data_IF_389902245068
#
_entry.id   IF_389902245068
#
_cell.length_a   1.000
_cell.length_b   1.000
_cell.length_c   1.000
_cell.angle_alpha   90.00
_cell.angle_beta   90.00
_cell.angle_gamma   90.00
#
_symmetry.space_group_name_H-M   'P 1'
#
loop_
_entity.id
_entity.type
_entity.pdbx_description
1 polymer ?
#
# COMPACT_ATOMS: atom_id res chain seq x y z
N UNK A 1 19.47 -54.83 -15.80
CA UNK A 1 19.12 -53.82 -14.83
C UNK A 1 19.78 -52.77 -14.32
N UNK A 2 19.79 -51.90 -14.97
CA UNK A 2 20.92 -50.60 -14.66
C UNK A 2 19.62 -49.31 -15.20
N UNK A 3 18.94 -48.25 -14.09
CA UNK A 3 18.08 -47.43 -13.82
C UNK A 3 17.19 -46.99 -13.13
N UNK A 4 17.85 -46.80 -11.97
CA UNK A 4 17.46 -46.06 -11.10
C UNK A 4 18.46 -45.54 -9.97
N UNK A 5 18.93 -44.23 -10.40
CA UNK A 5 19.96 -43.48 -10.14
C UNK A 5 19.53 -42.15 -10.69
N UNK A 6 18.61 -41.26 -10.55
CA UNK A 6 18.52 -40.40 -11.21
C UNK A 6 17.00 -38.97 -10.50
N UNK A 7 17.11 -39.22 -9.42
CA UNK A 7 16.13 -38.48 -8.81
C UNK A 7 16.49 -37.48 -7.32
N UNK A 8 17.98 -37.34 -7.39
CA UNK A 8 18.34 -37.15 -6.30
C UNK A 8 18.70 -35.65 -6.20
N UNK A 9 18.90 -34.87 -7.20
CA UNK A 9 19.78 -33.28 -7.32
C UNK A 9 18.91 -32.14 -7.18
N UNK A 10 17.56 -32.19 -7.24
CA UNK A 10 16.59 -31.23 -6.58
C UNK A 10 16.25 -30.74 -5.15
N UNK A 11 17.21 -30.72 -4.64
CA UNK A 11 16.98 -30.53 -2.79
C UNK A 11 18.46 -29.69 -2.76
N UNK A 12 19.42 -28.91 -3.65
CA UNK A 12 20.23 -28.59 -2.95
C UNK A 12 20.69 -26.69 -3.11
N UNK A 13 19.55 -26.45 -3.22
CA UNK A 13 19.33 -25.05 -3.65
C UNK A 13 18.16 -24.36 -2.19
N UNK A 14 18.22 -24.80 -1.08
CA UNK A 14 17.77 -24.28 -0.11
C UNK A 14 19.28 -23.54 0.72
N UNK A 15 19.95 -22.40 -0.02
CA UNK A 15 20.70 -22.08 0.70
C UNK A 15 20.42 -21.11 2.03
N UNK A 16 21.23 -21.26 2.97
CA UNK A 16 21.07 -20.69 4.10
C UNK A 16 20.87 -19.21 4.29
N UNK A 17 19.71 -18.74 4.25
CA UNK A 17 19.31 -17.38 4.69
C UNK A 17 19.30 -16.57 5.92
N UNK A 18 19.47 -18.06 6.71
CA UNK A 18 19.49 -17.67 8.18
C UNK A 18 20.64 -17.24 8.85
N UNK A 19 21.95 -16.48 8.65
CA UNK A 19 22.68 -15.83 9.56
C UNK A 19 23.05 -14.75 9.01
N UNK A 20 22.22 -13.64 8.47
CA UNK A 20 22.54 -12.31 8.16
C UNK A 20 21.82 -11.56 9.51
N UNK A 21 22.41 -10.57 10.18
CA UNK A 21 21.97 -10.00 11.34
C UNK A 21 21.30 -8.86 10.54
N UNK A 22 19.89 -8.74 10.81
CA UNK A 22 19.35 -8.07 10.59
C UNK A 22 19.61 -6.44 11.31
N UNK A 23 20.27 -5.38 10.31
CA UNK A 23 20.45 -4.23 11.30
C UNK A 23 19.42 -4.02 11.98
N UNK A 24 19.75 -3.11 12.91
CA UNK A 24 18.72 -2.89 14.11
C UNK A 24 18.31 -1.80 13.16
N UNK A 25 16.88 -1.60 13.23
CA UNK A 25 15.72 -0.77 12.61
C UNK A 25 16.30 0.69 13.00
N UNK A 26 16.55 1.23 11.74
CA UNK A 26 17.19 2.71 11.86
C UNK A 26 15.81 3.71 12.63
N UNK A 27 15.75 4.17 13.59
CA UNK A 27 15.07 4.28 14.00
C UNK A 27 14.02 5.72 13.09
N UNK A 28 12.77 5.14 12.86
CA UNK A 28 12.00 5.66 11.87
C UNK A 28 11.49 7.22 12.26
N UNK A 29 12.62 8.51 11.79
CA UNK A 29 12.69 9.57 11.98
C UNK A 29 11.06 9.73 11.20
N UNK A 30 10.17 10.38 11.42
CA UNK A 30 9.31 10.52 10.80
C UNK A 30 10.19 12.02 10.37
N UNK A 31 9.75 12.06 9.00
CA UNK A 31 10.36 13.79 8.70
C UNK A 31 9.44 14.88 9.39
N UNK A 32 10.00 15.97 9.35
CA UNK A 32 8.88 16.95 10.59
C UNK A 32 7.73 17.36 9.01
N UNK A 33 8.43 17.50 7.87
CA UNK A 33 7.49 18.00 6.41
C UNK A 33 6.27 17.16 6.47
N UNK A 34 6.17 16.00 7.62
CA UNK A 34 4.75 15.29 7.54
C UNK A 34 3.91 15.52 8.89
N UNK A 35 4.18 16.98 9.63
CA UNK A 35 3.30 17.48 10.59
C UNK A 35 3.05 18.56 10.11
N UNK A 36 3.52 19.35 9.24
CA UNK A 36 3.76 20.33 8.39
C UNK A 36 2.36 20.68 7.93
N UNK A 37 1.31 21.51 8.46
CA UNK A 37 -0.08 21.87 7.93
C UNK A 37 -0.10 22.48 6.58
N UNK A 38 1.10 23.06 5.75
CA UNK A 38 1.44 23.15 4.38
C UNK A 38 0.91 21.95 3.37
N UNK A 39 2.11 20.60 4.25
CA UNK A 39 1.72 19.70 3.45
C UNK A 39 0.49 18.61 3.35
N UNK A 40 -0.25 19.03 4.25
CA UNK A 40 -1.28 18.92 4.23
C UNK A 40 -2.38 19.57 3.20
N UNK A 41 -2.30 20.46 3.11
CA UNK A 41 -2.79 21.43 1.95
C UNK A 41 -2.48 20.71 0.26
N UNK A 42 -1.25 20.83 0.17
CA UNK A 42 -0.25 20.19 -0.99
C UNK A 42 -0.96 18.78 -1.28
N UNK A 43 -1.32 17.69 -0.47
CA UNK A 43 -1.56 16.38 -0.27
C UNK A 43 -3.12 16.61 -0.78
N UNK A 44 -3.85 17.39 -0.32
CA UNK A 44 -5.47 17.64 -0.79
C UNK A 44 -5.57 18.13 -2.18
N UNK A 45 -4.67 19.02 -2.52
CA UNK A 45 -4.73 19.47 -3.63
C UNK A 45 -4.13 18.02 -4.84
N UNK A 46 -3.19 17.28 -4.35
CA UNK A 46 -2.81 16.76 -5.21
C UNK A 46 -3.64 15.12 -5.30
N UNK A 47 -4.65 15.14 -4.24
CA UNK A 47 -5.65 14.31 -4.30
C UNK A 47 -6.87 14.13 -4.77
N UNK A 48 -6.67 16.10 -5.62
CA UNK A 48 -7.75 16.28 -6.25
C UNK A 48 -7.34 16.05 -7.99
N UNK A 49 -6.08 16.54 -8.08
CA UNK A 49 -5.36 15.59 -9.24
C UNK A 49 -5.60 14.77 -9.66
N UNK A 50 -5.36 13.71 -8.78
CA UNK A 50 -5.36 12.43 -8.82
C UNK A 50 -6.96 11.53 -9.00
N UNK A 51 -7.97 12.61 -8.56
CA UNK A 51 -8.92 12.32 -8.85
C UNK A 51 -9.34 12.62 -9.92
N UNK A 52 -8.99 13.71 -10.80
CA UNK A 52 -9.69 13.98 -12.12
C UNK A 52 -8.43 12.94 -12.96
N UNK A 53 -7.87 12.79 -12.82
CA UNK A 53 -6.77 11.72 -13.43
C UNK A 53 -7.83 10.34 -13.45
N UNK A 54 -8.18 9.65 -12.77
CA UNK A 54 -9.39 8.77 -12.36
C UNK A 54 -10.62 8.89 -13.01
N UNK A 55 -11.12 10.14 -13.18
CA UNK A 55 -12.48 10.86 -14.06
C UNK A 55 -11.82 10.05 -15.37
N UNK A 56 -11.05 10.79 -15.95
CA UNK A 56 -10.37 10.47 -17.28
C UNK A 56 -9.93 9.14 -17.92
N UNK A 57 -9.41 8.37 -16.51
CA UNK A 57 -9.72 7.13 -17.19
C UNK A 57 -10.51 6.32 -18.08
N UNK A 58 -10.35 5.70 -19.40
CA UNK A 58 -11.17 5.31 -20.25
C UNK A 58 -11.42 3.85 -19.96
N UNK A 59 -12.80 3.79 -19.53
CA UNK A 59 -13.52 2.55 -19.33
C UNK A 59 -14.12 1.57 -20.29
N UNK A 60 -14.37 2.27 -21.39
CA UNK A 60 -15.60 1.57 -22.15
C UNK A 60 -15.09 0.24 -22.66
N UNK A 61 -13.53 -0.19 -22.94
CA UNK A 61 -12.89 -1.34 -23.05
C UNK A 61 -13.53 -2.10 -22.14
N UNK A 62 -13.25 -1.92 -20.89
CA UNK A 62 -13.23 -2.89 -19.68
C UNK A 62 -14.96 -3.05 -19.85
N UNK A 63 -15.85 -2.23 -19.72
CA UNK A 63 -16.96 -2.54 -19.41
C UNK A 63 -17.51 -3.50 -21.09
N UNK A 64 -17.17 -3.43 -22.35
CA UNK A 64 -17.66 -3.90 -23.26
C UNK A 64 -17.02 -5.47 -22.98
N UNK A 65 -15.78 -5.58 -22.14
CA UNK A 65 -15.19 -7.08 -22.19
C UNK A 65 -16.27 -7.59 -20.92
N UNK A 66 -16.15 -6.79 -20.07
CA UNK A 66 -17.52 -7.48 -19.02
C UNK A 66 -18.77 -8.09 -19.83
N UNK A 67 -19.62 -7.02 -20.22
CA UNK A 67 -20.60 -7.18 -21.42
C UNK A 67 -20.17 -8.52 -22.42
N UNK A 68 -18.98 -9.21 -22.08
CA UNK A 68 -18.69 -10.62 -23.45
C UNK A 68 -18.44 -10.22 -25.05
N UNK A 69 -18.41 -8.64 -24.92
CA UNK A 69 -18.59 -8.00 -26.12
C UNK A 69 -17.18 -7.21 -26.85
N UNK A 70 -16.89 -6.90 -27.83
CA UNK A 70 -15.89 -6.10 -28.12
C UNK A 70 -16.11 -4.90 -28.17
N UNK A 71 -15.48 -3.56 -27.59
CA UNK A 71 -15.83 -2.28 -27.77
C UNK A 71 -15.90 -1.68 -28.85
N UNK A 72 -16.57 -0.89 -29.05
CA UNK A 72 -16.67 0.14 -30.75
C UNK A 72 -16.21 0.99 -30.42
N UNK A 73 -15.36 1.78 -31.67
CA UNK A 73 -14.47 2.90 -31.18
C UNK A 73 -14.64 3.95 -30.36
N UNK A 74 -16.46 4.57 -30.08
CA UNK A 74 -16.93 5.58 -29.53
C UNK A 74 -16.79 5.11 -28.00
N UNK A 75 -16.45 4.15 -27.92
CA UNK A 75 -16.71 3.10 -26.48
C UNK A 75 -15.38 3.39 -25.98
N UNK A 76 -14.70 2.66 -26.47
CA UNK A 76 -13.03 2.97 -25.83
C UNK A 76 -12.85 4.00 -25.84
N UNK A 77 -13.05 5.37 -26.32
CA UNK A 77 -12.60 6.76 -25.74
C UNK A 77 -13.74 6.81 -24.41
N UNK A 78 -14.49 6.57 -23.97
CA UNK A 78 -15.59 6.37 -22.66
C UNK A 78 -15.04 6.60 -21.29
N UNK A 79 -14.82 7.67 -20.96
CA UNK A 79 -14.14 8.11 -19.36
C UNK A 79 -15.03 7.36 -18.44
N UNK A 80 -14.55 7.30 -17.14
CA UNK A 80 -15.46 7.57 -15.79
C UNK A 80 -16.52 8.78 -15.48
N UNK A 81 -15.50 9.89 -15.98
CA UNK A 81 -16.15 11.36 -16.04
C UNK A 81 -17.92 11.16 -17.37
N UNK A 82 -17.55 10.70 -18.13
CA UNK A 82 -18.75 10.45 -19.10
C UNK A 82 -19.88 9.74 -18.66
N UNK A 83 -19.28 8.06 -18.43
CA UNK A 83 -20.35 7.62 -17.38
C UNK A 83 -20.64 8.38 -16.40
N UNK A 84 -20.52 9.39 -15.43
CA UNK A 84 -21.05 9.95 -14.51
C UNK A 84 -21.74 11.07 -15.00
N UNK A 85 -21.74 11.50 -15.85
CA UNK A 85 -22.45 12.90 -16.69
C UNK A 85 -23.44 12.02 -17.06
N UNK A 86 -23.47 10.93 -17.99
CA UNK A 86 -24.31 10.13 -18.33
C UNK A 86 -25.86 10.04 -17.21
N UNK A 87 -25.41 10.05 -16.34
CA UNK A 87 -26.43 9.73 -14.77
C UNK A 87 -26.66 11.25 -14.63
N UNK A 88 -25.62 12.27 -13.98
CA UNK A 88 -25.88 13.32 -13.29
C UNK A 88 -25.04 14.50 -14.89
N UNK A 89 -26.21 15.17 -15.17
CA UNK A 89 -25.98 16.47 -15.97
C UNK A 89 -24.74 17.53 -14.91
N UNK A 90 -24.66 17.51 -13.85
CA UNK A 90 -23.95 18.20 -12.73
C UNK A 90 -22.55 17.66 -12.14
N UNK A 91 -22.04 16.22 -12.89
CA UNK A 91 -21.67 15.77 -11.93
C UNK A 91 -20.03 16.21 -11.61
N UNK A 92 -19.64 16.96 -12.63
CA UNK A 92 -18.24 17.81 -12.46
C UNK A 92 -18.91 18.65 -10.99
N UNK A 93 -19.68 19.39 -11.11
CA UNK A 93 -19.87 20.52 -10.05
C UNK A 93 -20.05 20.03 -8.75
N UNK A 94 -21.03 19.03 -8.77
CA UNK A 94 -21.29 18.01 -7.41
C UNK A 94 -19.76 17.34 -6.99
N UNK A 95 -19.14 16.94 -7.62
CA UNK A 95 -17.36 15.93 -7.71
C UNK A 95 -16.77 17.26 -7.00
N UNK A 96 -16.62 18.25 -7.35
CA UNK A 96 -15.53 19.35 -6.94
C UNK A 96 -16.67 19.57 -5.87
N UNK A 97 -17.75 20.05 -5.44
CA UNK A 97 -17.83 20.28 -4.17
C UNK A 97 -18.06 19.25 -3.27
N UNK A 98 -18.03 17.99 -3.58
CA UNK A 98 -17.93 16.26 -2.32
C UNK A 98 -16.22 16.78 -2.53
N UNK A 99 -15.47 17.07 -2.75
CA UNK A 99 -13.87 16.94 -2.57
C UNK A 99 -13.91 18.08 -2.14
N UNK A 100 -14.54 19.50 -2.06
CA UNK A 100 -14.24 20.36 -1.46
C UNK A 100 -14.96 20.43 0.12
N UNK A 101 -15.74 19.36 0.09
CA UNK A 101 -16.57 19.25 1.69
C UNK A 101 -15.70 18.34 2.38
N UNK A 102 -14.99 17.66 1.71
CA UNK A 102 -14.25 16.41 2.33
C UNK A 102 -12.49 16.95 2.82
N UNK A 103 -12.01 18.01 1.79
CA UNK A 103 -11.00 18.69 2.52
C UNK A 103 -10.79 18.75 4.00
N UNK A 104 -11.56 19.30 4.75
CA UNK A 104 -11.54 19.37 6.41
C UNK A 104 -11.34 17.97 6.76
N UNK A 105 -12.42 16.98 6.91
CA UNK A 105 -12.47 16.03 7.31
C UNK A 105 -10.53 15.01 6.56
N UNK A 106 -10.11 15.12 5.57
CA UNK A 106 -8.95 14.29 5.34
C UNK A 106 -7.93 15.20 6.21
N UNK A 107 -7.88 16.32 6.21
CA UNK A 107 -6.95 17.11 6.76
C UNK A 107 -6.89 16.78 8.41
N UNK A 108 -8.10 16.80 9.01
CA UNK A 108 -8.37 15.92 10.59
C UNK A 108 -7.88 14.72 10.21
N UNK A 109 -7.99 13.81 9.54
CA UNK A 109 -8.05 12.37 9.88
C UNK A 109 -6.53 12.55 9.57
N UNK A 110 -5.63 12.75 8.89
CA UNK A 110 -4.37 12.72 8.71
C UNK A 110 -3.36 13.60 9.83
N UNK A 111 -4.17 14.87 10.44
CA UNK A 111 -3.37 15.23 12.05
C UNK A 111 -3.18 14.25 12.78
N UNK A 112 -4.49 13.53 12.94
CA UNK A 112 -5.00 12.83 13.84
C UNK A 112 -3.82 11.40 13.58
N UNK A 113 -4.15 11.06 12.38
CA UNK A 113 -2.45 9.67 12.10
C UNK A 113 -1.42 9.97 12.67
N UNK A 114 -1.03 11.28 11.82
CA UNK A 114 0.38 12.10 12.61
C UNK A 114 1.00 12.21 14.21
N UNK A 115 -0.39 12.45 14.43
CA UNK A 115 -0.33 12.95 16.00
C UNK A 115 -0.26 11.32 16.76
N UNK A 116 -0.63 10.14 16.28
CA UNK A 116 -0.52 8.64 16.33
C UNK A 116 0.72 7.89 16.21
N UNK A 117 1.57 8.61 15.52
CA UNK A 117 2.64 7.63 14.47
C UNK A 117 3.77 7.60 15.83
N UNK A 118 4.08 9.02 16.49
CA UNK A 118 4.88 8.42 17.21
C UNK A 118 4.52 7.52 18.22
N UNK A 119 3.40 6.92 18.95
CA UNK A 119 2.72 6.51 19.90
C UNK A 119 3.24 4.66 19.09
N UNK A 120 2.78 4.72 18.07
CA UNK A 120 2.89 3.38 17.07
C UNK A 120 4.59 3.22 16.87
N UNK A 121 5.09 3.92 16.35
CA UNK A 121 6.58 3.55 16.11
C UNK A 121 6.86 3.66 17.24
N UNK A 122 6.87 3.65 18.83
CA UNK A 122 7.66 3.60 20.36
C UNK A 122 7.01 1.72 20.36
N UNK A 123 5.50 1.63 19.86
CA UNK A 123 5.26 0.66 20.29
C UNK A 123 5.63 -0.66 19.78
N UNK A 124 6.27 -0.45 18.63
CA UNK A 124 6.57 -1.59 18.05
C UNK A 124 8.07 -1.60 17.59
N UNK A 125 9.14 -0.84 18.50
CA UNK A 125 10.55 -0.67 18.97
C UNK A 125 10.64 -1.33 20.20
N UNK A 126 9.68 -1.10 21.03
CA UNK A 126 9.34 -1.99 22.34
C UNK A 126 9.23 -3.11 22.05
N UNK A 127 7.80 -3.71 21.52
CA UNK A 127 7.63 -4.86 20.46
C UNK A 127 8.72 -5.50 19.89
N UNK A 128 9.81 -5.23 19.27
CA UNK A 128 10.67 -5.87 18.72
C UNK A 128 11.84 -5.77 19.67
N UNK A 129 12.04 -5.02 20.64
CA UNK A 129 13.01 -5.76 22.11
C UNK A 129 12.79 -6.80 22.84
N UNK A 130 11.47 -6.89 22.95
CA UNK A 130 10.57 -7.99 23.66
C UNK A 130 11.45 -9.44 22.94
N UNK A 131 11.11 -9.86 21.55
CA UNK A 131 10.98 -10.24 20.71
C UNK A 131 12.86 -11.02 20.69
N UNK A 132 13.56 -9.68 20.81
CA UNK A 132 15.01 -10.52 21.12
C UNK A 132 15.22 -10.31 22.39
N UNK A 133 14.84 -10.22 23.05
CA UNK A 133 14.60 -10.81 24.64
C UNK A 133 14.27 -12.43 24.64
N UNK A 134 13.06 -12.72 24.02
CA UNK A 134 12.71 -14.01 24.17
C UNK A 134 13.84 -15.07 22.82
N UNK A 135 14.34 -14.45 21.53
CA UNK A 135 15.39 -15.10 20.64
C UNK A 135 16.47 -15.28 21.79
N UNK A 136 17.29 -14.03 22.42
CA UNK A 136 18.33 -14.86 23.21
C UNK A 136 18.21 -15.92 24.49
N UNK A 137 16.99 -15.65 24.97
CA UNK A 137 16.90 -16.41 26.04
C UNK A 137 15.96 -18.26 25.33
N UNK A 138 16.16 -18.07 24.18
CA UNK A 138 15.75 -19.32 23.98
C UNK A 138 16.69 -20.26 23.97
N UNK A 139 16.49 -21.57 24.31
CA UNK A 139 17.44 -22.89 24.66
C UNK A 139 18.18 -22.73 23.22
N UNK A 140 19.55 -22.95 22.89
CA UNK A 140 19.71 -23.38 21.89
C UNK A 140 19.97 -24.62 21.27
N UNK A 141 19.58 -24.70 20.11
CA UNK A 141 19.82 -26.31 19.84
C UNK A 141 20.99 -27.37 20.01
N UNK A 142 21.92 -26.58 20.16
CA UNK A 142 23.00 -27.11 19.98
C UNK A 142 23.95 -27.27 21.54
N UNK A 143 23.45 -26.89 22.51
CA UNK A 143 23.67 -27.19 24.11
C UNK A 143 24.02 -29.19 24.54
N UNK A 144 25.22 -29.43 24.30
CA UNK A 144 25.22 -31.00 24.91
C UNK A 144 23.88 -30.88 26.34
N UNK A 145 23.49 -32.49 25.83
CA UNK A 145 22.75 -32.69 26.83
C UNK A 145 23.96 -33.57 27.96
N UNK A 146 24.61 -33.36 29.01
CA UNK A 146 24.98 -34.42 29.62
C UNK A 146 24.62 -35.30 30.11
#
# INVERSE_FOLDING_TARGET
MRIFLLGSVLLMAAAPVAAQPVPPPEAMRIPPELTDPAMAEKLGDMMGALGDAFLDMPIGGIKAAAEGRTASPQEKAMTVRDMGRRDDPNFDANYRRQIAQAKPMIANSMRAMSEALPAMISTMTQAAAQMERVMQNMPRPDYPRR
#
